data_IF_090297238603
#
_entry.id   IF_090297238603
#
_cell.length_a   1.000
_cell.length_b   1.000
_cell.length_c   1.000
_cell.angle_alpha   90.00
_cell.angle_beta   90.00
_cell.angle_gamma   90.00
#
_symmetry.space_group_name_H-M   'P 1'
#
loop_
_entity.id
_entity.type
_entity.pdbx_description
1 polymer ?
#
# COMPACT_ATOMS: atom_id res chain seq x y z
N UNK A 1 3.38 1.92 20.03
CA UNK A 1 2.09 2.09 19.81
C UNK A 1 1.91 2.56 18.66
N UNK A 2 1.91 1.32 17.71
CA UNK A 2 1.09 1.65 16.13
C UNK A 2 -0.17 2.35 16.16
N UNK A 3 -0.87 3.93 15.90
CA UNK A 3 -1.58 4.46 15.13
C UNK A 3 -2.89 3.38 14.81
N UNK A 4 -3.83 3.43 14.38
CA UNK A 4 -5.00 2.35 13.71
C UNK A 4 -4.38 3.24 12.36
N UNK A 5 -3.83 4.55 12.10
CA UNK A 5 -3.83 4.60 11.04
C UNK A 5 -2.48 3.78 10.16
N UNK A 6 -1.17 3.30 11.01
CA UNK A 6 -0.23 2.89 10.90
C UNK A 6 -0.71 1.24 10.38
N UNK A 7 -1.91 0.53 10.59
CA UNK A 7 -2.42 -0.59 9.94
C UNK A 7 -3.13 -0.92 9.11
N UNK A 8 -3.69 0.22 8.76
CA UNK A 8 -4.17 0.29 7.28
C UNK A 8 -3.26 0.94 6.08
N UNK A 9 -2.68 1.38 6.66
CA UNK A 9 -1.12 1.53 5.61
C UNK A 9 -0.03 -0.03 5.38
N UNK A 10 -0.07 -0.68 6.27
CA UNK A 10 0.24 -2.06 6.51
C UNK A 10 -0.18 -3.02 5.52
N UNK A 11 -1.63 -3.02 5.80
CA UNK A 11 -2.79 -4.00 4.70
C UNK A 11 -2.93 -3.39 3.07
N UNK A 12 -2.98 -1.99 2.94
CA UNK A 12 -2.84 -1.52 1.87
C UNK A 12 -1.52 -1.75 0.99
N UNK A 13 -0.18 -1.76 1.97
CA UNK A 13 1.24 -2.33 1.87
C UNK A 13 1.30 -3.72 0.68
N UNK A 14 0.83 -4.50 2.02
CA UNK A 14 0.74 -6.12 1.70
C UNK A 14 0.16 -6.35 0.78
N UNK A 15 -1.33 -5.91 0.24
CA UNK A 15 -2.08 -6.25 -0.85
C UNK A 15 -0.92 -5.71 -2.07
N UNK A 16 -0.90 -4.37 -2.26
CA UNK A 16 -0.52 -3.88 -3.34
C UNK A 16 1.06 -4.73 -3.49
N UNK A 17 2.07 -5.48 -2.66
CA UNK A 17 2.97 -6.10 -2.59
C UNK A 17 2.45 -7.22 -3.52
N UNK A 18 1.30 -8.05 -2.70
CA UNK A 18 1.03 -9.02 -3.11
C UNK A 18 0.16 -8.97 -4.79
N UNK A 19 -0.13 -8.01 -5.29
CA UNK A 19 -0.30 -7.29 -6.78
C UNK A 19 0.52 -7.82 -7.66
N UNK A 20 2.16 -6.92 -7.24
CA UNK A 20 3.07 -6.60 -7.72
C UNK A 20 3.49 -8.00 -8.36
N UNK A 21 3.52 -8.89 -7.56
CA UNK A 21 4.35 -9.91 -7.88
C UNK A 21 3.31 -11.04 -9.00
N UNK A 22 2.16 -10.56 -9.06
CA UNK A 22 0.98 -11.09 -10.09
C UNK A 22 1.00 -10.27 -11.36
N UNK A 23 0.90 -8.88 -11.35
CA UNK A 23 0.95 -7.98 -12.46
C UNK A 23 2.44 -7.06 -12.72
N UNK A 24 1.72 -6.56 -13.54
CA UNK A 24 3.00 -5.36 -14.02
C UNK A 24 2.36 -4.32 -13.29
N UNK A 25 3.49 -3.46 -12.91
CA UNK A 25 3.24 -2.36 -11.83
C UNK A 25 1.86 -1.36 -12.83
N UNK A 26 2.21 -0.87 -14.14
CA UNK A 26 0.97 -0.31 -14.47
C UNK A 26 -0.23 -0.55 -15.07
N UNK A 27 -0.38 -1.96 -14.92
CA UNK A 27 -1.84 -2.64 -14.19
C UNK A 27 -2.67 -2.61 -13.66
N UNK A 28 -1.56 -2.75 -12.51
CA UNK A 28 -2.57 -2.56 -10.79
C UNK A 28 -3.27 -1.41 -10.73
N UNK A 29 -4.09 -1.15 -10.70
CA UNK A 29 -5.52 0.25 -10.30
C UNK A 29 -5.60 -0.25 -8.68
N UNK A 30 -5.93 0.93 -8.27
CA UNK A 30 -6.39 1.30 -7.15
C UNK A 30 -7.29 0.47 -6.38
N UNK A 31 -8.44 0.05 -7.68
CA UNK A 31 -9.78 -0.98 -7.25
C UNK A 31 -8.97 -2.42 -6.97
N UNK A 32 -8.01 -2.97 -7.50
CA UNK A 32 -7.66 -4.16 -7.00
C UNK A 32 -6.84 -4.30 -5.80
N UNK A 33 -6.32 -2.96 -5.49
CA UNK A 33 -5.50 -2.40 -4.32
C UNK A 33 -6.55 -3.01 -3.26
N UNK A 34 -7.38 -1.97 -3.32
CA UNK A 34 -8.56 -1.97 -1.96
C UNK A 34 -9.77 -3.44 -1.89
N UNK A 35 -9.36 -4.08 -3.06
CA UNK A 35 -10.07 -5.51 -3.14
C UNK A 35 -8.99 -6.42 -2.55
N UNK A 36 -7.97 -6.71 -2.76
CA UNK A 36 -6.71 -7.34 -2.10
C UNK A 36 -6.63 -6.97 -0.46
N UNK A 37 -6.79 -5.82 0.00
CA UNK A 37 -6.14 -5.36 1.23
C UNK A 37 -7.48 -5.29 1.91
N UNK A 38 -8.77 -5.94 1.06
CA UNK A 38 -10.11 -6.18 1.76
C UNK A 38 -11.11 -4.75 2.42
N UNK A 39 -10.29 -3.47 2.04
CA UNK A 39 -10.57 -2.05 2.22
C UNK A 39 -11.46 -1.49 1.49
N UNK A 40 -12.79 -0.40 2.06
CA UNK A 40 -12.96 0.39 1.22
C UNK A 40 -12.66 1.87 0.29
N UNK A 41 -12.09 2.17 -1.02
CA UNK A 41 -11.47 2.99 -1.84
C UNK A 41 -11.29 4.22 -1.17
N UNK A 42 -12.20 5.10 -0.66
CA UNK A 42 -12.90 5.60 0.35
C UNK A 42 -11.11 5.73 1.37
N UNK A 43 -11.18 4.38 2.01
CA UNK A 43 -10.20 4.21 3.01
C UNK A 43 -8.86 4.46 2.57
N UNK A 44 -8.33 3.91 1.41
CA UNK A 44 -7.38 4.10 -0.04
C UNK A 44 -6.65 5.75 0.35
N UNK A 45 -7.97 6.49 0.13
CA UNK A 45 -7.65 7.83 -0.26
C UNK A 45 -7.37 8.56 1.02
N UNK A 46 -7.45 8.28 2.01
CA UNK A 46 -7.39 8.66 3.74
C UNK A 46 -5.66 8.81 4.21
N UNK A 47 -5.24 7.21 2.96
CA UNK A 47 -3.88 7.48 2.89
C UNK A 47 -2.95 7.47 2.15
N UNK A 48 -2.94 7.35 1.16
CA UNK A 48 -2.53 7.31 -0.28
C UNK A 48 -3.19 8.23 -1.10
N UNK A 49 -2.32 9.24 -2.03
CA UNK A 49 -2.82 9.94 -3.58
C UNK A 49 -3.26 9.15 -4.16
N UNK A 50 -2.30 7.90 -4.71
CA UNK A 50 -2.06 7.13 -5.52
C UNK A 50 -1.13 6.01 -5.26
N UNK A 51 -1.37 4.93 -6.38
CA UNK A 51 -0.09 3.88 -5.94
C UNK A 51 1.17 4.17 -6.22
N UNK A 52 1.96 5.30 -6.68
CA UNK A 52 3.09 5.83 -7.10
C UNK A 52 3.31 6.53 -5.20
N UNK A 53 2.56 7.18 -4.92
CA UNK A 53 2.92 7.66 -3.06
C UNK A 53 2.77 6.61 -2.55
N UNK A 54 2.20 5.38 -2.91
CA UNK A 54 1.94 4.28 -2.08
C UNK A 54 3.12 3.60 -2.14
N UNK A 55 4.22 3.24 -3.33
CA UNK A 55 5.41 2.85 -3.76
C UNK A 55 6.42 3.54 -3.00
N UNK A 56 6.26 4.63 -3.28
CA UNK A 56 7.36 5.78 -2.22
C UNK A 56 7.58 5.46 -0.91
N UNK A 57 6.32 5.14 -0.30
CA UNK A 57 6.34 4.93 1.01
C UNK A 57 6.43 3.37 1.66
N UNK A 58 6.73 2.32 0.79
CA UNK A 58 6.77 1.38 1.10
C UNK A 58 8.27 1.44 0.62
N UNK A 59 8.93 1.94 -0.32
CA UNK A 59 10.38 2.16 -0.16
C UNK A 59 11.11 2.86 1.03
N UNK A 60 10.40 3.76 1.11
CA UNK A 60 11.38 4.70 2.36
C UNK A 60 11.01 3.42 3.98
N UNK A 61 9.95 2.80 3.70
CA UNK A 61 9.78 1.99 4.93
C UNK A 61 10.32 0.62 5.04
N UNK A 62 10.46 -0.13 3.99
CA UNK A 62 11.09 -1.25 3.75
C UNK A 62 12.45 -1.39 3.11
N UNK A 63 13.06 -0.13 3.01
CA UNK A 63 14.22 -0.54 2.15
C UNK A 63 15.43 0.28 2.41
N UNK A 64 14.69 1.94 2.55
CA UNK A 64 15.40 2.80 3.23
C UNK A 64 15.69 3.06 4.57
N UNK A 65 14.66 2.43 4.92
CA UNK A 65 14.80 2.57 6.37
C UNK A 65 15.87 1.62 7.37
N UNK A 66 16.87 2.16 7.68
CA UNK A 66 17.71 1.35 8.79
C UNK A 66 17.21 -0.04 9.11
N UNK A 67 17.27 -1.31 8.93
CA UNK A 67 17.03 -2.37 9.87
C UNK A 67 17.66 -2.09 11.37
N UNK A 68 16.68 -1.66 12.27
CA UNK A 68 16.63 -1.33 14.10
C UNK A 68 17.75 -2.71 14.21
#
# INVERSE_FOLDING_TARGET
MDSRKDMTKRLIADGFKALMLRYPFEKISIMMITNEAGIRRPSFYNHFQDKYDLLAWIVETDVIAPAG
#
